data_IF_728286937662
#
_entry.id   IF_728286937662
#
_cell.length_a   1.000
_cell.length_b   1.000
_cell.length_c   1.000
_cell.angle_alpha   90.00
_cell.angle_beta   90.00
_cell.angle_gamma   90.00
#
_symmetry.space_group_name_H-M   'P 1'
#
loop_
_entity.id
_entity.type
_entity.pdbx_description
1 polymer ?
#
# COMPACT_ATOMS: atom_id res chain seq x y z
N UNK A 1 1.95 -10.97 22.11
CA UNK A 1 3.23 -10.35 21.25
C UNK A 1 4.28 -11.56 20.78
N UNK A 2 4.23 -11.23 19.15
CA UNK A 2 5.34 -12.36 18.46
C UNK A 2 6.46 -11.86 19.08
N UNK A 3 7.30 -12.97 19.23
CA UNK A 3 9.04 -13.36 19.99
C UNK A 3 9.29 -11.97 18.81
N UNK A 4 9.07 -11.37 17.72
CA UNK A 4 9.71 -10.44 16.98
C UNK A 4 9.23 -9.23 17.50
N UNK A 5 8.07 -9.10 18.08
CA UNK A 5 7.44 -7.91 19.09
C UNK A 5 8.51 -7.50 20.04
N UNK A 6 8.68 -8.68 21.12
CA UNK A 6 9.35 -8.42 22.44
C UNK A 6 10.43 -7.97 21.90
N UNK A 7 11.33 -8.74 21.22
CA UNK A 7 12.73 -8.15 20.36
C UNK A 7 12.70 -6.65 20.19
N UNK A 8 12.27 -6.36 19.22
CA UNK A 8 11.93 -5.19 19.45
C UNK A 8 11.76 -4.16 20.19
N UNK A 9 10.79 -4.25 21.26
CA UNK A 9 10.25 -3.55 22.21
C UNK A 9 12.11 -3.33 23.12
N UNK A 10 12.76 -4.92 23.18
CA UNK A 10 14.46 -4.50 24.06
C UNK A 10 14.74 -3.72 23.16
N UNK A 11 15.19 -3.46 22.15
CA UNK A 11 15.91 -2.96 21.35
C UNK A 11 14.90 -0.92 21.45
N UNK A 12 13.85 -0.89 21.94
CA UNK A 12 13.38 0.11 22.19
C UNK A 12 12.56 1.13 21.17
N UNK A 13 12.29 -0.08 20.05
CA UNK A 13 10.95 0.23 19.31
C UNK A 13 9.74 0.26 19.88
N UNK A 14 8.66 1.15 20.07
CA UNK A 14 7.75 1.08 20.08
C UNK A 14 6.73 0.11 19.25
N UNK A 15 6.39 -1.18 19.24
CA UNK A 15 5.63 -1.94 18.08
C UNK A 15 4.41 -2.09 19.46
N UNK A 16 3.69 -0.95 19.36
CA UNK A 16 2.24 -0.93 19.74
C UNK A 16 1.18 -1.17 18.67
N UNK A 17 0.45 -1.63 18.45
CA UNK A 17 -0.79 -2.01 17.85
C UNK A 17 -1.65 -1.08 18.17
N UNK A 18 -1.44 0.61 17.72
CA UNK A 18 -2.51 1.62 17.95
C UNK A 18 -3.64 1.57 16.96
N UNK A 19 -5.10 1.33 16.77
CA UNK A 19 -5.90 1.19 15.74
C UNK A 19 -6.09 2.58 16.06
N UNK A 20 -5.47 3.68 15.59
CA UNK A 20 -5.83 5.05 15.20
C UNK A 20 -7.47 5.31 13.94
N UNK A 21 -8.26 5.57 14.47
CA UNK A 21 -9.39 6.30 13.44
C UNK A 21 -9.10 7.24 13.01
N UNK A 22 -9.33 7.31 11.62
CA UNK A 22 -9.33 8.93 11.18
C UNK A 22 -10.59 8.55 9.98
N UNK A 23 -11.37 9.47 10.32
CA UNK A 23 -12.83 9.56 9.68
C UNK A 23 -12.33 10.39 7.85
N UNK A 24 -12.58 9.56 7.31
CA UNK A 24 -12.82 10.47 5.44
C UNK A 24 -13.25 11.62 5.61
N UNK A 25 -14.92 12.18 6.70
CA UNK A 25 -15.35 13.01 6.51
C UNK A 25 -16.11 13.71 5.36
N UNK A 26 -16.36 12.36 4.23
CA UNK A 26 -16.80 12.61 3.49
C UNK A 26 -18.71 11.91 3.50
N UNK A 27 -18.90 11.94 5.34
CA UNK A 27 -20.22 11.83 6.01
C UNK A 27 -21.17 13.10 5.78
N UNK A 28 -20.55 13.99 5.32
CA UNK A 28 -21.59 15.34 5.15
C UNK A 28 -22.35 15.55 3.53
N UNK A 29 -21.52 15.00 2.77
CA UNK A 29 -22.33 15.18 1.59
C UNK A 29 -23.21 14.14 1.40
N UNK A 30 -22.48 13.07 1.42
CA UNK A 30 -23.81 11.73 1.41
C UNK A 30 -24.72 11.93 2.21
N UNK A 31 -24.83 11.82 3.61
CA UNK A 31 -25.86 11.91 4.76
C UNK A 31 -26.58 13.09 4.07
N UNK A 32 -26.79 14.41 3.77
CA UNK A 32 -26.93 15.05 3.15
C UNK A 32 -28.48 15.18 2.11
N UNK A 33 -28.23 14.19 1.56
CA UNK A 33 -28.63 13.47 -0.14
C UNK A 33 -29.41 12.71 0.47
N UNK A 34 -29.06 11.89 1.42
CA UNK A 34 -29.79 10.55 1.77
C UNK A 34 -29.45 9.37 1.40
N UNK A 35 -27.89 9.64 0.70
CA UNK A 35 -27.19 8.10 0.53
C UNK A 35 -26.58 7.57 1.44
N UNK A 36 -26.45 6.15 1.50
CA UNK A 36 -25.44 5.81 2.31
C UNK A 36 -24.44 5.39 1.75
N UNK A 37 -22.99 5.57 1.83
CA UNK A 37 -22.12 5.24 1.20
C UNK A 37 -21.47 4.08 1.28
N UNK A 38 -21.00 2.77 0.47
CA UNK A 38 -21.03 0.87 0.84
C UNK A 38 -19.34 1.22 1.28
N UNK A 39 -18.62 2.91 1.14
CA UNK A 39 -17.29 2.73 2.12
C UNK A 39 -17.54 2.88 3.50
N UNK A 40 -16.73 2.28 4.25
CA UNK A 40 -16.84 2.49 5.76
C UNK A 40 -16.27 4.25 5.79
N UNK A 41 -16.70 4.92 6.46
CA UNK A 41 -16.19 6.20 6.36
C UNK A 41 -14.96 6.73 7.32
N UNK A 42 -14.38 5.19 7.88
CA UNK A 42 -13.41 5.58 9.11
C UNK A 42 -12.03 4.79 8.43
N UNK A 43 -11.02 4.80 8.30
CA UNK A 43 -9.74 4.30 8.09
C UNK A 43 -9.08 3.98 9.48
N UNK A 44 -8.30 2.55 9.63
CA UNK A 44 -7.81 2.33 10.55
C UNK A 44 -6.41 2.11 10.41
N UNK A 45 -5.66 2.64 11.18
CA UNK A 45 -3.56 3.14 10.82
C UNK A 45 -3.31 2.13 12.45
N UNK A 46 -2.50 1.91 11.95
CA UNK A 46 -1.44 1.34 12.89
C UNK A 46 0.11 2.06 13.15
N UNK A 47 0.74 2.03 13.97
CA UNK A 47 1.71 3.45 14.15
C UNK A 47 2.37 2.58 13.13
N UNK A 48 3.36 3.85 13.04
CA UNK A 48 5.05 4.08 12.09
C UNK A 48 5.87 4.49 13.09
N UNK A 49 6.95 4.02 12.99
CA UNK A 49 8.15 4.99 13.29
C UNK A 49 9.28 4.49 12.50
N UNK A 50 9.87 5.61 11.55
CA UNK A 50 11.40 5.70 11.19
C UNK A 50 12.36 5.70 12.14
N UNK A 51 13.38 4.39 12.04
CA UNK A 51 14.46 4.36 12.46
C UNK A 51 15.65 4.18 11.93
N UNK A 52 16.92 4.49 12.17
CA UNK A 52 18.12 4.06 11.48
C UNK A 52 18.28 2.57 11.96
N UNK A 53 18.46 1.50 10.99
CA UNK A 53 18.26 0.23 11.05
C UNK A 53 19.73 -0.07 10.76
N UNK A 54 20.51 -1.15 11.41
CA UNK A 54 21.94 -1.47 10.77
C UNK A 54 21.32 -2.98 10.12
N UNK A 55 21.74 -2.76 8.93
CA UNK A 55 21.16 -3.83 7.33
C UNK A 55 22.80 -4.66 7.28
N UNK A 56 22.73 -6.31 7.53
CA UNK A 56 24.21 -7.14 7.44
C UNK A 56 24.32 -6.94 5.86
N UNK A 57 25.53 -6.14 5.59
CA UNK A 57 25.74 -6.22 4.34
C UNK A 57 25.48 -5.13 3.07
N UNK A 58 24.54 -4.08 4.02
CA UNK A 58 24.54 -3.06 3.50
C UNK A 58 24.94 -1.13 3.85
N UNK A 59 24.47 -1.46 5.69
CA UNK A 59 24.89 -0.80 6.24
C UNK A 59 24.19 -0.18 7.21
N UNK A 60 23.82 1.31 7.63
CA UNK A 60 22.90 1.40 8.64
C UNK A 60 21.86 2.55 8.09
N UNK A 61 20.59 2.27 7.52
CA UNK A 61 19.70 3.30 6.64
C UNK A 61 18.46 2.97 7.32
N UNK A 62 17.83 4.23 7.58
CA UNK A 62 16.49 4.66 7.80
C UNK A 62 15.41 3.52 6.95
N UNK A 63 15.05 3.13 8.29
CA UNK A 63 13.87 1.94 8.41
C UNK A 63 12.52 2.21 8.63
N UNK A 64 11.43 1.92 7.92
CA UNK A 64 9.82 2.12 8.22
C UNK A 64 9.50 0.76 9.74
N UNK A 65 9.48 0.80 10.71
CA UNK A 65 9.03 0.52 11.42
C UNK A 65 7.46 0.36 11.76
N UNK A 66 6.92 -1.10 12.15
CA UNK A 66 5.28 -1.26 12.06
C UNK A 66 4.81 -1.43 12.88
N UNK A 67 4.06 -1.13 13.31
CA UNK A 67 2.86 -1.40 14.82
C UNK A 67 2.59 -3.18 14.96
N UNK A 68 2.80 -3.65 13.83
CA UNK A 68 2.50 -4.86 13.41
C UNK A 68 3.88 -5.62 13.31
N UNK A 69 4.76 -5.66 13.55
CA UNK A 69 5.97 -5.97 14.02
C UNK A 69 6.99 -6.51 12.48
N UNK A 70 6.43 -5.56 11.42
CA UNK A 70 7.69 -5.48 10.11
C UNK A 70 8.18 -4.25 10.57
N UNK A 71 9.14 -4.42 9.52
CA UNK A 71 10.29 -3.65 9.21
C UNK A 71 10.63 -3.84 7.96
N UNK A 72 10.55 -1.90 7.78
CA UNK A 72 10.46 -2.31 6.04
C UNK A 72 11.99 -1.28 5.74
N UNK A 73 13.18 -1.45 4.35
CA UNK A 73 14.08 -0.73 3.98
C UNK A 73 13.67 -0.19 3.09
N UNK A 74 13.58 1.07 3.10
CA UNK A 74 13.12 2.05 1.45
C UNK A 74 14.80 1.94 0.70
N UNK A 75 14.07 1.10 -0.63
CA UNK A 75 15.11 1.24 -1.50
C UNK A 75 15.41 1.83 -2.82
N UNK A 76 14.61 2.65 -2.96
CA UNK A 76 14.11 3.51 -4.14
C UNK A 76 12.61 4.12 -4.10
N UNK A 77 12.57 5.28 -4.68
CA UNK A 77 11.14 5.94 -5.31
C UNK A 77 10.97 5.91 -6.82
N UNK A 78 9.83 5.23 -6.58
CA UNK A 78 9.22 4.83 -7.95
C UNK A 78 8.39 5.62 -8.70
N UNK A 79 7.38 6.56 -7.84
CA UNK A 79 6.84 7.81 -8.23
C UNK A 79 6.50 9.06 -7.72
N UNK A 80 6.37 10.20 -7.94
CA UNK A 80 6.01 10.74 -7.53
C UNK A 80 4.66 11.28 -7.54
N UNK A 81 4.15 11.61 -6.00
CA UNK A 81 2.30 12.17 -6.13
C UNK A 81 1.96 13.00 -5.40
N UNK A 82 0.99 13.88 -5.66
CA UNK A 82 0.10 14.85 -5.28
C UNK A 82 0.77 15.20 -3.70
N UNK A 83 0.38 14.10 -3.20
CA UNK A 83 0.74 13.80 -1.74
C UNK A 83 1.99 13.51 -1.02
N UNK A 84 2.71 12.72 -1.99
CA UNK A 84 4.24 12.54 -1.64
C UNK A 84 5.02 11.95 -2.58
N UNK A 85 5.28 10.80 -2.43
CA UNK A 85 5.75 9.42 -2.72
C UNK A 85 5.34 8.38 -3.05
N UNK A 86 5.82 7.20 -4.37
CA UNK A 86 5.46 5.82 -3.98
C UNK A 86 6.94 4.99 -4.09
N UNK A 87 7.59 4.54 -2.91
CA UNK A 87 8.85 3.97 -2.78
C UNK A 87 8.53 2.55 -2.66
N UNK A 88 9.51 1.74 -3.67
CA UNK A 88 9.81 0.25 -3.67
C UNK A 88 11.07 0.27 -1.97
N UNK A 89 10.13 -0.71 -1.56
CA UNK A 89 10.84 -1.06 0.15
C UNK A 89 11.23 -2.70 0.00
N UNK A 90 12.03 -3.16 1.14
CA UNK A 90 12.16 -4.71 1.07
C UNK A 90 12.10 -4.92 2.47
N UNK A 91 10.99 -5.97 2.89
CA UNK A 91 10.82 -6.22 4.37
C UNK A 91 11.92 -7.00 4.74
N UNK A 92 12.30 -6.14 5.97
CA UNK A 92 13.62 -6.90 7.15
C UNK A 92 13.22 -8.26 8.06
N UNK A 93 13.85 -8.42 7.89
CA UNK A 93 13.79 -9.66 9.09
C UNK A 93 14.91 -9.24 9.98
N UNK A 94 14.94 -9.57 11.64
CA UNK A 94 15.72 -9.79 12.55
C UNK A 94 16.56 -10.41 12.57
N UNK A 95 17.76 -10.44 12.52
CA UNK A 95 19.15 -11.51 12.28
C UNK A 95 19.03 -12.15 14.14
N UNK A 96 19.56 -13.69 13.78
CA UNK A 96 19.26 -14.55 14.98
C UNK A 96 20.15 -14.45 16.00
N UNK A 97 21.31 -13.71 15.64
CA UNK A 97 22.28 -13.45 16.30
C UNK A 97 22.68 -13.04 17.69
N UNK A 98 21.31 -11.97 17.61
CA UNK A 98 20.93 -11.22 18.91
C UNK A 98 21.63 -9.98 19.00
N UNK A 99 22.45 -9.18 17.86
CA UNK A 99 22.71 -8.03 17.76
C UNK A 99 21.74 -7.07 17.45
N UNK A 100 21.07 -7.09 17.12
CA UNK A 100 19.85 -6.26 16.75
C UNK A 100 20.25 -5.51 15.93
N UNK A 101 21.02 -6.61 14.41
CA UNK A 101 21.17 -6.73 13.03
C UNK A 101 20.09 -6.94 12.19
N UNK A 102 19.63 -6.48 10.84
CA UNK A 102 18.58 -7.04 10.17
C UNK A 102 18.87 -7.35 8.93
N UNK A 103 18.56 -8.15 8.45
CA UNK A 103 18.56 -8.58 6.69
C UNK A 103 17.37 -9.08 6.09
N UNK A 104 17.88 -8.22 5.03
CA UNK A 104 16.47 -8.50 3.69
C UNK A 104 15.86 -9.59 3.77
N UNK A 105 14.35 -9.81 3.47
CA UNK A 105 13.86 -11.10 2.89
C UNK A 105 13.63 -10.57 1.45
N UNK A 106 13.23 -11.52 0.86
CA UNK A 106 12.53 -11.70 -0.98
C UNK A 106 11.24 -10.99 -0.49
N UNK A 107 10.72 -10.64 0.44
CA UNK A 107 9.54 -9.64 0.28
C UNK A 107 9.59 -8.19 0.12
N UNK A 108 9.15 -7.75 -0.98
CA UNK A 108 9.36 -6.54 -1.53
C UNK A 108 7.50 -5.87 -1.84
N UNK A 109 7.76 -4.85 -1.31
CA UNK A 109 6.39 -3.99 -1.22
C UNK A 109 6.59 -2.55 -2.04
N UNK A 110 5.53 -2.00 -2.01
CA UNK A 110 5.46 -0.59 -2.55
C UNK A 110 5.06 0.68 -1.22
N UNK A 111 5.24 1.09 -1.30
CA UNK A 111 5.04 2.07 0.01
C UNK A 111 4.60 3.67 -0.62
N UNK A 112 3.40 3.92 -0.42
CA UNK A 112 2.85 5.52 -0.82
C UNK A 112 3.37 6.18 0.49
N UNK A 113 3.70 6.96 0.67
CA UNK A 113 4.29 8.10 1.97
C UNK A 113 3.57 9.36 1.23
N UNK A 114 2.85 9.66 1.99
CA UNK A 114 1.85 10.93 1.98
C UNK A 114 2.21 12.01 3.18
N UNK A 115 2.17 13.05 2.77
CA UNK A 115 2.48 14.43 4.10
C UNK A 115 0.68 14.66 4.66
N UNK A 116 0.76 14.44 6.12
CA UNK A 116 -0.14 15.06 6.64
C UNK A 116 -0.54 16.32 6.16
N UNK A 117 0.59 17.23 6.60
CA UNK A 117 0.39 18.17 6.09
C UNK A 117 0.49 18.73 4.74
N UNK A 118 0.64 18.29 3.47
CA UNK A 118 0.34 18.53 2.23
C UNK A 118 -1.02 18.03 1.74
N UNK A 119 -1.84 17.07 2.56
CA UNK A 119 -3.29 16.91 2.65
C UNK A 119 -3.98 17.85 3.41
N UNK A 120 -3.40 18.33 4.48
CA UNK A 120 -4.30 19.21 5.22
C UNK A 120 -4.31 20.30 4.22
N UNK A 121 -3.48 20.79 3.63
CA UNK A 121 -3.08 22.71 2.71
C UNK A 121 -3.88 22.25 1.59
N UNK A 122 -3.85 20.97 0.92
CA UNK A 122 -4.12 20.34 -0.61
C UNK A 122 -5.62 21.10 -1.25
N UNK A 123 -6.37 21.45 -1.77
CA UNK A 123 -7.89 21.70 -2.15
C UNK A 123 -8.28 20.37 -2.44
N UNK A 124 -9.48 19.74 -2.11
CA UNK A 124 -10.43 18.84 -2.17
C UNK A 124 -10.47 18.33 -3.09
N UNK A 125 -9.99 18.11 -4.10
CA UNK A 125 -10.37 17.43 -5.22
C UNK A 125 -10.04 15.95 -5.03
N UNK A 126 -9.29 15.67 -4.45
CA UNK A 126 -9.33 13.76 -3.77
C UNK A 126 -8.79 13.52 -2.35
N UNK A 127 -9.48 13.05 -1.61
CA UNK A 127 -9.19 12.46 0.03
C UNK A 127 -8.45 11.26 0.19
N UNK A 128 -7.57 11.43 0.28
CA UNK A 128 -6.68 10.18 0.24
C UNK A 128 -6.93 9.08 1.17
N UNK A 129 -7.67 9.50 2.29
CA UNK A 129 -8.63 9.24 3.34
C UNK A 129 -9.47 7.88 2.56
N UNK A 130 -10.09 8.55 2.04
CA UNK A 130 -11.21 7.93 0.96
C UNK A 130 -10.38 6.73 0.00
N UNK A 131 -9.49 6.22 -0.48
CA UNK A 131 -8.91 5.68 -1.09
C UNK A 131 -8.19 4.41 -0.12
N UNK A 132 -8.08 5.36 1.35
CA UNK A 132 -7.43 4.34 1.56
C UNK A 132 -8.51 3.21 2.74
N UNK A 133 -9.88 4.32 2.57
CA UNK A 133 -11.07 3.36 3.33
C UNK A 133 -11.35 2.34 2.28
N UNK A 134 -11.63 2.91 0.69
CA UNK A 134 -11.93 1.66 -0.12
C UNK A 134 -11.05 0.83 -0.16
N UNK A 135 -9.44 0.56 -0.40
CA UNK A 135 -8.78 -0.51 -0.11
C UNK A 135 -8.41 -1.25 0.90
N UNK A 136 -8.58 -0.45 2.20
CA UNK A 136 -8.92 -2.04 3.48
C UNK A 136 -10.56 -2.15 3.22
N UNK A 137 -11.66 -1.57 2.80
CA UNK A 137 -12.66 -2.52 2.58
C UNK A 137 -11.96 -3.38 1.91
N UNK A 138 -11.92 -2.95 0.22
CA UNK A 138 -11.63 -4.05 -0.60
C UNK A 138 -10.56 -5.39 -0.51
N UNK A 139 -10.12 -4.80 0.49
CA UNK A 139 -8.69 -6.00 0.69
C UNK A 139 -8.91 -7.27 1.48
N UNK A 140 -10.32 -7.56 2.55
CA UNK A 140 -11.47 -8.22 3.43
C UNK A 140 -12.49 -8.84 2.91
N UNK A 141 -12.40 -9.68 2.14
CA UNK A 141 -11.43 -10.78 2.12
C UNK A 141 -10.29 -10.72 0.78
N UNK A 142 -10.63 -9.65 -0.08
CA UNK A 142 -9.46 -9.33 -1.22
C UNK A 142 -9.98 -10.27 -2.31
N UNK A 143 -9.47 -9.82 -3.21
CA UNK A 143 -9.57 -10.57 -4.63
C UNK A 143 -7.92 -10.77 -5.68
N UNK A 144 -7.71 -11.24 -6.19
CA UNK A 144 -6.58 -11.33 -6.69
C UNK A 144 -6.04 -10.54 -8.06
N UNK A 145 -7.18 -9.78 -8.31
CA UNK A 145 -6.71 -9.05 -9.44
C UNK A 145 -7.83 -8.04 -9.12
N UNK A 146 -7.37 -7.32 -8.09
CA UNK A 146 -7.39 -6.09 -7.57
C UNK A 146 -6.47 -5.64 -5.99
N UNK A 147 -5.84 -5.22 -6.75
CA UNK A 147 -4.55 -4.53 -4.98
C UNK A 147 -4.74 -4.67 -3.81
N UNK A 148 -4.21 -5.31 -3.09
CA UNK A 148 -4.79 -5.57 -1.76
C UNK A 148 -4.01 -4.24 -0.77
N UNK A 149 -4.32 -3.85 0.11
CA UNK A 149 -3.78 -2.65 1.05
C UNK A 149 -2.85 -4.08 1.73
N UNK A 150 -1.75 -4.06 2.08
CA UNK A 150 -0.94 -4.86 3.54
C UNK A 150 -1.37 -4.01 4.56
N UNK A 151 -0.73 -2.70 4.54
CA UNK A 151 -0.75 -2.50 6.06
C UNK A 151 -1.00 -0.91 5.89
N UNK A 152 -1.91 -0.07 6.17
CA UNK A 152 -1.92 1.20 6.80
C UNK A 152 -1.57 2.00 7.86
N UNK A 153 -0.65 2.63 8.09
CA UNK A 153 0.41 2.96 9.03
C UNK A 153 0.44 4.53 9.13
N UNK A 154 0.68 5.13 9.94
CA UNK A 154 0.77 6.45 10.19
C UNK A 154 1.87 6.53 11.44
N UNK A 155 2.50 7.78 11.32
CA UNK A 155 3.43 8.97 12.29
C UNK A 155 2.90 10.50 11.90
N UNK A 156 3.61 11.19 12.71
CA UNK A 156 3.33 12.44 13.50
C UNK A 156 2.70 13.17 11.89
N UNK A 157 4.00 13.02 10.78
CA UNK A 157 4.24 13.63 9.65
C UNK A 157 3.01 12.79 8.88
N UNK A 158 3.15 11.21 8.49
CA UNK A 158 3.15 10.95 7.36
C UNK A 158 1.89 9.81 7.63
N UNK A 159 1.19 9.48 6.33
CA UNK A 159 0.51 8.34 6.12
C UNK A 159 1.27 7.64 5.52
N UNK A 160 1.28 6.17 5.52
CA UNK A 160 2.28 5.11 4.44
C UNK A 160 1.19 4.09 4.20
N UNK A 161 0.89 3.76 2.66
CA UNK A 161 -0.21 2.82 2.35
C UNK A 161 1.10 1.35 1.88
N UNK A 162 0.87 0.45 2.73
CA UNK A 162 2.31 -0.69 2.40
C UNK A 162 0.97 -1.80 1.41
N UNK A 163 1.95 -2.08 -0.20
CA UNK A 163 0.98 -2.46 -1.23
C UNK A 163 2.13 -3.33 -1.79
N UNK A 164 1.88 -4.35 -2.42
CA UNK A 164 2.68 -5.52 -3.01
C UNK A 164 3.43 -4.81 -4.08
N UNK A 165 4.66 -5.19 -4.07
CA UNK A 165 5.73 -4.92 -4.91
C UNK A 165 4.97 -5.69 -6.20
N UNK A 166 4.45 -4.32 -7.23
CA UNK A 166 4.45 -5.64 -8.95
C UNK A 166 5.41 -5.51 -9.81
N UNK A 167 6.18 -6.01 -9.64
CA UNK A 167 7.70 -6.05 -10.56
C UNK A 167 7.37 -5.95 -11.68
N UNK A 168 6.37 -6.37 -12.53
CA UNK A 168 5.80 -6.46 -13.62
C UNK A 168 5.14 -4.96 -14.16
N UNK A 169 5.59 -4.04 -13.45
CA UNK A 169 5.11 -2.80 -13.58
C UNK A 169 3.36 -2.69 -14.13
N UNK A 170 3.33 -1.30 -15.00
CA UNK A 170 1.93 -1.15 -15.88
C UNK A 170 2.37 -1.82 -16.90
N UNK A 171 0.62 -2.51 -17.26
CA UNK A 171 0.53 -2.81 -18.47
C UNK A 171 0.85 -1.45 -19.42
N UNK A 172 -0.07 -0.24 -19.47
CA UNK A 172 0.45 0.57 -20.01
C UNK A 172 2.42 0.34 -20.79
N UNK A 173 3.10 -0.25 -19.86
CA UNK A 173 4.52 0.10 -19.98
C UNK A 173 4.69 -1.34 -21.38
N UNK A 174 4.03 -2.30 -21.12
CA UNK A 174 4.46 -3.27 -21.55
C UNK A 174 4.01 -3.09 -23.51
N UNK A 175 2.68 -2.36 -23.41
CA UNK A 175 2.24 -1.99 -24.85
C UNK A 175 2.88 -0.59 -25.11
N UNK A 176 3.19 0.41 -24.76
CA UNK A 176 4.07 1.24 -25.12
C UNK A 176 5.42 0.59 -26.08
N UNK A 177 5.90 -0.32 -25.14
CA UNK A 177 7.55 -1.15 -24.77
C UNK A 177 7.66 -1.95 -26.27
N UNK A 178 6.11 -3.04 -26.17
CA UNK A 178 6.14 -3.79 -26.83
C UNK A 178 5.27 -3.88 -28.28
N UNK A 179 4.36 -2.65 -28.38
CA UNK A 179 3.66 -2.63 -29.54
C UNK A 179 2.03 -3.54 -29.01
N UNK A 180 1.93 -3.30 -30.16
CA UNK A 180 0.39 -4.42 -30.14
C UNK A 180 0.74 -5.57 -29.91
N UNK A 181 -0.30 -6.44 -28.80
CA UNK A 181 -0.21 -7.43 -28.06
C UNK A 181 -1.11 -8.86 -29.24
N UNK A 182 -0.90 -9.73 -29.46
CA UNK A 182 -1.46 -10.82 -29.99
C UNK A 182 -3.46 -11.02 -29.22
N UNK A 183 -3.88 -11.74 -29.77
CA UNK A 183 -5.15 -11.36 -28.97
C UNK A 183 -5.57 -12.42 -27.77
N UNK A 184 -4.78 -13.42 -28.15
CA UNK A 184 -4.93 -14.47 -26.86
C UNK A 184 -4.08 -13.95 -25.66
N UNK A 185 -3.10 -12.97 -25.86
CA UNK A 185 -2.50 -12.05 -24.79
C UNK A 185 -3.96 -10.71 -24.29
N UNK A 186 -3.99 -10.07 -25.20
CA UNK A 186 -5.38 -9.09 -24.74
C UNK A 186 -6.26 -9.82 -24.29
N UNK A 187 -6.91 -11.01 -24.75
CA UNK A 187 -7.73 -11.86 -23.85
C UNK A 187 -7.29 -12.31 -22.11
N UNK A 188 -6.31 -12.83 -22.66
CA UNK A 188 -5.67 -13.36 -20.80
C UNK A 188 -5.74 -11.83 -20.17
N UNK A 189 -5.36 -10.58 -20.71
CA UNK A 189 -5.13 -9.14 -19.57
C UNK A 189 -6.78 -9.15 -19.94
N UNK A 190 -7.71 -9.18 -20.85
CA UNK A 190 -8.58 -8.45 -20.27
C UNK A 190 -9.75 -9.26 -19.74
N UNK A 191 -9.88 -10.77 -19.39
CA UNK A 191 -10.32 -11.63 -18.40
C UNK A 191 -10.27 -11.09 -17.49
N UNK A 192 -8.90 -11.07 -17.08
CA UNK A 192 -8.74 -10.92 -15.19
C UNK A 192 -8.87 -8.98 -14.99
N UNK A 193 -8.96 -8.27 -15.89
CA UNK A 193 -9.48 -6.97 -15.78
C UNK A 193 -10.92 -7.14 -15.58
N UNK A 194 -11.69 -7.90 -16.45
CA UNK A 194 -13.36 -8.09 -15.92
C UNK A 194 -13.40 -8.66 -14.53
N UNK A 195 -12.61 -9.67 -14.00
CA UNK A 195 -12.54 -10.30 -12.77
C UNK A 195 -12.62 -9.68 -11.71
N UNK A 196 -11.37 -8.33 -11.65
CA UNK A 196 -11.36 -7.35 -10.68
C UNK A 196 -12.44 -6.49 -10.82
N UNK A 197 -12.23 -6.20 -12.16
CA UNK A 197 -13.90 -5.14 -11.74
C UNK A 197 -15.35 -5.69 -11.24
N UNK A 198 -15.88 -7.07 -11.97
CA UNK A 198 -16.64 -7.91 -11.37
C UNK A 198 -16.36 -7.90 -9.71
N UNK A 199 -15.27 -8.00 -9.19
CA UNK A 199 -15.02 -7.94 -7.93
C UNK A 199 -15.56 -6.51 -7.07
N UNK A 200 -15.34 -5.07 -7.37
CA UNK A 200 -15.76 -4.23 -7.46
C UNK A 200 -16.87 -3.90 -7.24
N UNK A 201 -17.76 -4.47 -8.76
CA UNK A 201 -19.12 -3.92 -8.24
C UNK A 201 -19.91 -5.09 -7.36
N UNK A 202 -19.50 -6.17 -7.11
CA UNK A 202 -20.30 -7.13 -6.35
C UNK A 202 -20.27 -5.90 -4.95
N UNK A 203 -19.17 -5.25 -4.85
CA UNK A 203 -19.65 -4.42 -3.56
C UNK A 203 -20.06 -3.23 -3.58
N UNK A 204 -20.11 -2.88 -4.80
CA UNK A 204 -21.07 -1.69 -5.26
C UNK A 204 -20.18 -0.28 -5.21
N UNK A 205 -18.62 -0.71 -5.98
CA UNK A 205 -17.59 0.28 -6.27
C UNK A 205 -17.41 0.49 -7.27
N UNK A 206 -17.81 1.68 -7.95
CA UNK A 206 -16.64 1.92 -9.20
C UNK A 206 -15.50 2.25 -9.32
N UNK A 207 -14.75 2.38 -9.95
CA UNK A 207 -13.42 2.49 -10.11
C UNK A 207 -13.10 3.65 -10.41
N UNK A 208 -14.18 4.40 -11.86
CA UNK A 208 -13.91 5.64 -12.03
C UNK A 208 -12.81 6.03 -12.92
N UNK A 209 -12.02 5.52 -12.95
CA UNK A 209 -10.22 5.83 -13.55
C UNK A 209 -9.75 4.37 -14.22
N UNK A 210 -10.26 3.59 -14.76
CA UNK A 210 -10.48 1.97 -15.58
C UNK A 210 -9.60 2.75 -17.39
N UNK A 211 -7.90 2.57 -16.63
CA UNK A 211 -6.53 2.68 -17.47
C UNK A 211 -5.44 1.66 -17.92
N UNK A 212 -4.72 1.62 -18.30
CA UNK A 212 -3.88 0.92 -18.38
C UNK A 212 -2.71 0.79 -17.41
N UNK A 213 -2.50 2.55 -16.90
CA UNK A 213 -1.94 2.60 -15.81
C UNK A 213 -2.33 2.14 -14.80
N UNK A 214 -3.43 1.83 -14.65
CA UNK A 214 -4.00 1.32 -13.08
C UNK A 214 -3.83 -0.03 -13.10
N UNK A 215 -3.70 -0.55 -14.29
CA UNK A 215 -3.05 -2.12 -14.26
C UNK A 215 -1.75 -2.33 -14.07
N UNK A 216 -1.77 -3.10 -12.45
CA UNK A 216 -0.47 -3.73 -12.51
C UNK A 216 -0.31 -4.94 -12.99
N UNK A 217 1.34 -5.41 -13.14
CA UNK A 217 1.59 -6.87 -13.34
C UNK A 217 2.38 -7.33 -12.55
N UNK A 218 2.23 -8.42 -11.85
CA UNK A 218 3.12 -9.71 -11.08
C UNK A 218 4.33 -9.77 -11.89
N UNK A 219 5.54 -9.49 -11.21
CA UNK A 219 6.88 -10.14 -12.28
C UNK A 219 6.78 -11.35 -12.94
N UNK A 220 6.07 -12.09 -13.10
CA UNK A 220 5.79 -12.82 -13.92
C UNK A 220 4.80 -12.57 -14.49
N UNK A 221 4.76 -12.04 -16.09
CA UNK A 221 3.87 -11.31 -17.08
C UNK A 221 2.64 -12.25 -17.65
N UNK A 222 1.80 -12.33 -16.88
CA UNK A 222 0.65 -13.75 -16.74
C UNK A 222 -0.56 -12.97 -15.68
N UNK A 223 0.08 -12.65 -14.43
CA UNK A 223 -0.61 -12.28 -13.42
C UNK A 223 -0.89 -10.28 -13.57
N UNK A 224 -1.98 -9.78 -13.25
CA UNK A 224 -2.46 -8.49 -13.19
C UNK A 224 -3.08 -8.00 -11.72
N UNK A 225 -2.69 -7.68 -10.88
CA UNK A 225 -3.66 -6.66 -9.74
C UNK A 225 -3.49 -5.36 -9.89
#
# INVERSE_FOLDING_TARGET
MSELAAQLQALGIRIEPTDAVFRTGSDMHDYAQGFQSCIPQEVHFMNAELRNCHIMGVGVFPCLFSGSGHVYEFVRTLRKCIYGKVKHAVQLRLHPNGNGTFVRTNVEVAIKVMSKAIIQQGNLQENPLVELATQQYLSTPGHPHVLTLIECLHDPEFIYAVLPFCRGGELFSLVETGGAMDEGECRRWFTQVLRGVAYLQSRYICHRDMSLENVLLDGNTSKMK
#
